data_IF_985526481345
#
_entry.id   IF_985526481345
#
_cell.length_a   1.000
_cell.length_b   1.000
_cell.length_c   1.000
_cell.angle_alpha   90.00
_cell.angle_beta   90.00
_cell.angle_gamma   90.00
#
_symmetry.space_group_name_H-M   'P 1'
#
loop_
_entity.id
_entity.type
_entity.pdbx_description
1 polymer ?
#
# COMPACT_ATOMS: atom_id res chain seq x y z
N UNK A 1 8.03 13.20 23.49
CA UNK A 1 6.38 12.64 22.88
C UNK A 1 6.11 11.81 23.90
N UNK A 2 5.26 11.44 24.36
CA UNK A 2 3.60 10.37 25.17
C UNK A 2 4.29 9.35 24.68
N UNK A 3 4.68 8.20 26.00
CA UNK A 3 4.86 6.43 25.43
C UNK A 3 3.12 6.80 25.41
N UNK A 4 2.68 5.41 25.47
CA UNK A 4 1.55 4.54 25.28
C UNK A 4 1.60 3.17 25.78
N UNK A 5 1.03 2.78 26.96
CA UNK A 5 1.02 1.33 27.46
C UNK A 5 -0.11 0.69 26.75
N UNK A 6 0.84 0.27 25.34
CA UNK A 6 -0.02 -0.98 24.89
C UNK A 6 -0.30 -2.23 25.39
N UNK A 7 -1.14 -3.14 26.07
CA UNK A 7 -0.65 -4.59 26.61
C UNK A 7 -1.15 -5.02 25.69
N UNK A 8 -0.42 -6.51 25.63
CA UNK A 8 -0.19 -7.67 24.67
C UNK A 8 -1.41 -7.99 24.13
N UNK A 9 -3.03 -8.07 24.93
CA UNK A 9 -4.03 -8.40 24.29
C UNK A 9 -4.51 -7.97 23.22
N UNK A 10 -4.05 -6.06 22.93
CA UNK A 10 -4.38 -4.88 22.50
C UNK A 10 -3.32 -5.37 21.01
N UNK A 11 -2.67 -5.86 21.03
CA UNK A 11 -1.81 -6.42 19.73
C UNK A 11 -2.14 -7.34 19.05
N UNK A 12 -2.47 -8.44 19.79
CA UNK A 12 -2.71 -10.23 19.28
C UNK A 12 -4.86 -9.72 18.94
N UNK A 13 -5.14 -8.49 19.22
CA UNK A 13 -6.47 -8.03 19.00
C UNK A 13 -6.47 -7.47 17.19
N UNK A 14 -5.60 -6.77 16.77
CA UNK A 14 -5.01 -6.51 16.16
C UNK A 14 -4.78 -7.47 15.10
N UNK A 15 -3.82 -8.25 15.13
CA UNK A 15 -3.74 -9.19 14.35
C UNK A 15 -4.34 -10.59 14.35
N UNK A 16 -5.58 -11.14 15.17
CA UNK A 16 -6.37 -11.78 14.76
C UNK A 16 -7.78 -11.21 14.34
N UNK A 17 -8.05 -9.78 14.10
CA UNK A 17 -8.36 -9.28 12.77
C UNK A 17 -8.02 -9.12 11.85
N UNK A 18 -6.32 -8.74 11.30
CA UNK A 18 -5.72 -9.15 9.89
C UNK A 18 -5.85 -10.47 9.34
N UNK A 19 -5.75 -11.57 10.52
CA UNK A 19 -5.58 -13.15 10.34
C UNK A 19 -7.35 -12.90 9.96
N UNK A 20 -8.03 -12.51 9.98
CA UNK A 20 -9.86 -12.58 9.52
C UNK A 20 -10.10 -12.25 8.26
N UNK A 21 -9.67 -10.92 7.88
CA UNK A 21 -9.86 -9.65 7.12
C UNK A 21 -9.15 -9.57 6.01
N UNK A 22 -7.37 -9.98 6.17
CA UNK A 22 -6.60 -9.43 5.17
C UNK A 22 -6.19 -10.83 4.37
N UNK A 23 -6.16 -10.87 3.30
CA UNK A 23 -5.56 -11.79 2.06
C UNK A 23 -4.24 -11.89 2.23
N UNK A 24 -3.80 -12.54 3.19
CA UNK A 24 -2.13 -12.93 3.10
C UNK A 24 -2.34 -14.43 3.94
N UNK A 25 -1.39 -15.26 3.30
CA UNK A 25 -1.59 -16.47 3.70
C UNK A 25 -0.08 -17.19 4.01
N UNK A 26 0.18 -18.76 4.70
CA UNK A 26 1.24 -18.68 4.55
C UNK A 26 2.63 -18.82 3.75
N UNK A 27 3.97 -18.61 3.74
CA UNK A 27 4.67 -18.61 2.82
C UNK A 27 4.68 -17.33 1.58
N UNK A 28 3.64 -16.82 1.83
CA UNK A 28 3.63 -15.47 1.46
C UNK A 28 4.84 -14.37 1.22
N UNK A 29 5.14 -13.05 0.00
CA UNK A 29 6.14 -12.90 0.86
C UNK A 29 5.47 -11.37 0.76
N UNK A 30 6.21 -10.40 1.94
CA UNK A 30 5.88 -9.12 1.91
C UNK A 30 6.94 -8.66 2.50
N UNK A 31 6.90 -7.15 2.16
CA UNK A 31 8.16 -6.04 2.07
C UNK A 31 7.91 -5.52 3.89
N UNK A 32 8.67 -5.67 4.42
CA UNK A 32 8.37 -4.59 5.68
C UNK A 32 9.31 -3.14 5.79
N UNK A 33 8.79 -2.55 5.55
CA UNK A 33 9.58 -1.18 5.52
C UNK A 33 8.99 0.34 6.28
N UNK A 34 7.91 0.03 6.82
CA UNK A 34 6.96 0.77 8.19
C UNK A 34 7.89 0.87 9.42
N UNK A 35 8.17 1.96 10.05
CA UNK A 35 8.64 1.84 11.49
C UNK A 35 7.95 1.13 12.08
N UNK A 36 8.77 -0.03 13.09
CA UNK A 36 8.27 -1.30 13.99
C UNK A 36 8.07 -0.37 15.21
N UNK A 37 8.61 0.68 15.77
CA UNK A 37 8.62 1.54 16.44
C UNK A 37 6.62 1.94 16.79
N UNK A 38 6.43 2.00 15.40
CA UNK A 38 5.16 2.50 15.33
C UNK A 38 3.86 1.28 15.45
N UNK A 39 2.66 1.45 15.99
CA UNK A 39 1.84 0.45 16.36
C UNK A 39 1.07 -0.14 14.96
N UNK A 40 1.08 0.56 14.05
CA UNK A 40 0.51 0.30 12.54
C UNK A 40 2.00 -0.44 12.00
N UNK A 41 2.79 -0.06 11.87
CA UNK A 41 4.13 -1.12 11.46
C UNK A 41 4.55 -2.24 12.34
N UNK A 42 4.44 -2.13 13.72
CA UNK A 42 4.46 -3.30 14.27
C UNK A 42 3.28 -3.89 14.01
N UNK A 43 1.85 -4.03 14.08
CA UNK A 43 0.94 -5.12 14.10
C UNK A 43 1.00 -5.50 12.82
N UNK A 44 1.20 -4.71 11.23
CA UNK A 44 0.94 -4.66 10.19
C UNK A 44 1.85 -5.21 9.47
N UNK A 45 2.81 -4.60 9.79
CA UNK A 45 4.35 -5.02 9.16
C UNK A 45 5.03 -6.32 9.35
N UNK A 46 4.57 -6.20 10.69
CA UNK A 46 5.62 -7.49 10.94
C UNK A 46 4.48 -8.50 11.52
N UNK A 47 4.03 -7.93 12.82
CA UNK A 47 3.78 -9.09 14.03
C UNK A 47 2.40 -10.14 13.31
N UNK A 48 1.14 -9.46 12.05
CA UNK A 48 0.76 -10.16 11.41
C UNK A 48 1.08 -11.39 10.79
N UNK A 49 1.77 -11.04 9.61
CA UNK A 49 2.50 -11.76 8.55
C UNK A 49 3.82 -12.69 9.26
N UNK A 50 4.26 -12.69 10.91
CA UNK A 50 4.99 -13.01 11.14
C UNK A 50 4.07 -14.51 11.51
N UNK A 51 2.81 -14.14 12.30
CA UNK A 51 2.29 -15.06 13.15
C UNK A 51 1.23 -16.29 11.66
N UNK A 52 1.13 -15.43 10.44
CA UNK A 52 0.65 -15.95 9.74
C UNK A 52 1.51 -16.96 8.85
N UNK A 53 2.76 -16.73 8.85
CA UNK A 53 3.95 -17.98 8.50
C UNK A 53 4.22 -17.29 7.08
N UNK A 54 4.47 -15.92 6.75
CA UNK A 54 5.18 -15.50 5.95
C UNK A 54 6.90 -14.98 5.64
N UNK A 55 7.43 -14.90 4.23
CA UNK A 55 8.43 -14.43 4.35
C UNK A 55 8.33 -12.06 4.32
N UNK A 56 8.88 -12.30 5.44
CA UNK A 56 8.76 -10.79 5.62
C UNK A 56 10.40 -9.88 4.70
N UNK A 57 10.48 -9.59 4.04
CA UNK A 57 12.09 -9.03 3.69
C UNK A 57 11.96 -7.70 4.12
N UNK A 58 12.77 -7.60 5.28
CA UNK A 58 12.99 -5.89 6.01
C UNK A 58 13.58 -4.77 4.65
N UNK A 59 13.57 -3.77 4.84
CA UNK A 59 14.09 -2.55 3.84
C UNK A 59 15.11 -2.17 4.48
N UNK A 60 16.19 -2.13 4.65
CA UNK A 60 17.45 -0.99 5.50
C UNK A 60 17.91 0.12 5.13
N UNK A 61 17.51 0.35 3.82
CA UNK A 61 17.35 1.59 3.32
C UNK A 61 16.10 2.56 3.85
N UNK A 62 16.74 3.88 3.67
CA UNK A 62 15.33 4.95 4.25
C UNK A 62 14.35 4.45 2.46
N UNK A 63 13.14 4.18 2.99
CA UNK A 63 12.15 3.86 2.01
C UNK A 63 11.68 4.84 1.37
N UNK A 64 12.11 5.18 0.30
CA UNK A 64 11.76 6.07 -0.93
C UNK A 64 11.58 5.16 -1.49
N UNK A 65 9.99 5.87 -2.38
CA UNK A 65 9.11 5.21 -3.87
C UNK A 65 10.14 4.33 -4.79
N UNK A 66 11.47 4.98 -5.12
CA UNK A 66 12.19 4.39 -5.83
C UNK A 66 12.34 3.01 -5.08
N UNK A 67 13.02 2.95 -3.84
CA UNK A 67 13.57 1.77 -3.52
C UNK A 67 12.50 1.31 -3.09
N UNK A 68 11.38 1.32 -2.94
CA UNK A 68 10.31 0.85 -2.58
C UNK A 68 9.73 -0.28 -3.36
N UNK A 69 9.28 0.54 -4.49
CA UNK A 69 9.23 -0.18 -6.08
C UNK A 69 10.10 -0.81 -6.50
N UNK A 70 11.21 -0.82 -6.32
CA UNK A 70 12.40 -1.56 -6.74
C UNK A 70 12.15 -3.21 -5.85
N UNK A 71 11.81 -3.08 -4.73
CA UNK A 71 11.58 -3.96 -3.52
C UNK A 71 10.20 -4.21 -4.23
N UNK A 72 9.62 -4.03 -4.19
CA UNK A 72 7.86 -4.66 -4.49
C UNK A 72 8.49 -5.51 -6.07
N UNK A 73 8.99 -5.17 -6.78
CA UNK A 73 9.20 -5.83 -8.06
C UNK A 73 10.05 -6.92 -7.92
N UNK A 74 11.07 -7.26 -7.13
CA UNK A 74 12.03 -7.88 -6.78
C UNK A 74 11.55 -8.91 -5.84
N UNK A 75 10.41 -8.73 -4.76
CA UNK A 75 9.81 -9.56 -3.87
C UNK A 75 8.56 -10.04 -3.98
N UNK A 76 7.63 -9.40 -4.74
CA UNK A 76 6.46 -9.11 -5.19
C UNK A 76 5.33 -10.00 -4.24
N UNK A 77 5.26 -9.08 -3.22
CA UNK A 77 4.67 -8.68 -2.29
C UNK A 77 3.00 -8.58 -2.48
N UNK A 78 2.37 -9.60 -1.46
CA UNK A 78 1.20 -10.24 -1.54
C UNK A 78 0.49 -8.91 -0.75
N UNK A 79 0.49 -8.73 0.03
CA UNK A 79 -0.37 -7.26 0.92
C UNK A 79 0.71 -6.27 0.89
N UNK A 80 0.84 -4.84 0.59
CA UNK A 80 1.58 -4.15 1.16
C UNK A 80 1.07 -3.06 1.79
N UNK A 81 1.78 -2.83 3.08
CA UNK A 81 1.47 -1.68 4.57
C UNK A 81 1.90 -0.55 3.91
N UNK A 82 1.10 0.73 3.66
CA UNK A 82 1.72 1.78 3.14
C UNK A 82 0.75 3.23 4.33
N UNK A 83 1.56 4.43 4.04
CA UNK A 83 1.07 5.68 4.50
C UNK A 83 0.73 6.00 3.39
N UNK A 84 -0.03 7.14 3.40
CA UNK A 84 -0.13 8.32 2.42
C UNK A 84 0.80 9.07 1.72
N UNK A 85 1.74 9.31 2.53
CA UNK A 85 2.74 10.23 1.63
C UNK A 85 3.72 9.34 0.30
N UNK A 86 3.61 7.60 1.30
CA UNK A 86 4.07 7.37 0.02
C UNK A 86 3.41 7.27 -1.26
N UNK A 87 2.20 6.43 -1.15
CA UNK A 87 1.17 6.69 -1.97
C UNK A 87 1.34 8.28 -3.16
N UNK A 88 1.32 9.14 -2.46
CA UNK A 88 0.85 10.30 -3.25
C UNK A 88 2.17 10.41 -3.77
N UNK A 89 3.61 10.61 -3.26
CA UNK A 89 4.76 10.62 -4.10
C UNK A 89 4.52 9.40 -4.99
N UNK A 90 3.99 8.21 -5.42
CA UNK A 90 4.24 7.34 -6.25
C UNK A 90 3.14 8.08 -7.60
N UNK A 91 1.81 8.81 -7.13
CA UNK A 91 0.95 9.18 -7.57
C UNK A 91 1.77 10.25 -8.56
N UNK A 92 2.19 11.58 -7.80
CA UNK A 92 2.49 12.33 -8.48
C UNK A 92 3.95 12.39 -9.34
N UNK A 93 4.88 11.40 -9.09
CA UNK A 93 5.97 11.10 -9.99
C UNK A 93 5.66 10.76 -10.95
N UNK A 94 5.03 9.18 -11.03
CA UNK A 94 4.61 8.21 -11.89
C UNK A 94 3.47 8.60 -13.15
N UNK A 95 2.02 8.49 -11.79
CA UNK A 95 1.06 9.04 -12.45
C UNK A 95 0.46 10.26 -13.22
N UNK A 96 0.92 11.28 -12.67
CA UNK A 96 0.49 12.35 -12.85
C UNK A 96 1.14 13.09 -13.89
N UNK A 97 2.86 12.93 -14.35
CA UNK A 97 3.33 13.11 -15.38
C UNK A 97 2.52 12.48 -16.08
N UNK A 98 1.93 11.07 -16.83
CA UNK A 98 1.38 10.48 -17.67
C UNK A 98 -0.10 11.16 -18.03
N UNK A 99 -1.17 11.33 -16.72
CA UNK A 99 -2.49 12.11 -17.37
C UNK A 99 -2.02 13.58 -17.60
N UNK A 100 -0.94 14.34 -17.42
CA UNK A 100 -1.31 15.92 -17.87
C UNK A 100 -0.64 15.56 -19.27
N UNK A 101 0.02 14.83 -19.58
CA UNK A 101 -0.10 14.52 -21.61
C UNK A 101 -0.81 15.09 -22.33
N UNK A 102 -1.05 16.51 -23.23
CA UNK A 102 -2.03 17.14 -24.06
C UNK A 102 -2.29 15.63 -24.85
N UNK A 103 -1.97 14.93 -25.21
CA UNK A 103 -2.83 14.04 -25.93
C UNK A 103 -3.57 12.86 -24.94
N UNK A 104 -3.17 12.68 -23.76
CA UNK A 104 -3.96 11.84 -23.00
C UNK A 104 -5.33 12.81 -22.19
N UNK A 105 -4.52 13.76 -22.31
CA UNK A 105 -5.94 14.86 -21.85
C UNK A 105 -7.27 14.98 -22.79
N UNK A 106 -6.59 15.24 -23.95
CA UNK A 106 -8.12 15.18 -25.05
C UNK A 106 -8.32 13.61 -25.39
N UNK A 107 -7.74 12.48 -25.18
CA UNK A 107 -8.23 10.98 -25.32
C UNK A 107 -9.24 10.82 -24.18
N UNK A 108 -8.97 11.32 -23.12
CA UNK A 108 -10.12 10.99 -21.69
C UNK A 108 -10.94 11.78 -22.07
N UNK A 109 -11.50 12.54 -22.49
CA UNK A 109 -12.80 12.98 -22.93
C UNK A 109 -13.56 11.82 -24.31
N UNK A 110 -13.47 11.19 -24.21
CA UNK A 110 -13.86 10.04 -25.07
C UNK A 110 -14.24 9.17 -24.36
N UNK A 111 -15.19 8.13 -23.93
CA UNK A 111 -15.21 7.78 -22.66
C UNK A 111 -14.66 6.24 -22.72
N UNK A 112 -14.88 5.61 -24.31
CA UNK A 112 -14.29 4.53 -24.78
C UNK A 112 -13.36 4.26 -24.28
N UNK A 113 -12.35 5.44 -25.02
CA UNK A 113 -10.61 5.92 -25.11
C UNK A 113 -10.26 6.13 -23.48
N UNK A 114 -10.73 6.83 -22.46
CA UNK A 114 -10.67 6.89 -21.36
C UNK A 114 -10.51 5.47 -20.70
N UNK A 115 -11.65 4.47 -20.63
CA UNK A 115 -11.34 3.13 -20.18
C UNK A 115 -9.38 2.48 -20.36
N UNK A 116 -9.52 2.72 -21.36
CA UNK A 116 -8.62 1.61 -22.26
C UNK A 116 -7.30 2.49 -21.86
N UNK A 117 -6.96 3.86 -21.73
CA UNK A 117 -6.10 4.38 -20.66
C UNK A 117 -5.98 4.05 -19.13
N UNK A 118 -6.88 3.92 -18.82
CA UNK A 118 -7.31 3.71 -16.89
C UNK A 118 -6.83 2.18 -16.92
N UNK A 119 -7.60 1.12 -17.82
CA UNK A 119 -6.85 -0.10 -17.48
C UNK A 119 -5.29 0.03 -17.90
N UNK A 120 -4.70 0.81 -18.99
CA UNK A 120 -3.14 0.55 -19.08
C UNK A 120 -2.09 1.54 -17.93
N UNK A 121 -2.71 2.16 -17.02
CA UNK A 121 -2.23 2.76 -16.18
C UNK A 121 -2.42 2.39 -14.74
N UNK A 122 -3.70 1.59 -14.23
CA UNK A 122 -4.21 0.27 -13.36
C UNK A 122 -2.78 -0.73 -13.74
N UNK A 123 -2.92 -1.42 -14.89
CA UNK A 123 -2.07 -2.25 -15.37
C UNK A 123 -0.78 -1.86 -14.50
N UNK A 124 0.57 -0.92 -15.28
CA UNK A 124 1.28 -0.68 -15.32
C UNK A 124 1.66 -0.11 -13.75
N UNK A 125 0.58 0.41 -12.89
CA UNK A 125 0.80 0.48 -11.44
C UNK A 125 0.63 -0.62 -10.58
N UNK A 126 -0.27 -1.81 -11.08
CA UNK A 126 -0.01 -3.46 -10.13
C UNK A 126 1.65 -3.69 -10.54
N UNK A 127 2.28 -3.81 -11.99
CA UNK A 127 3.11 -4.27 -11.99
C UNK A 127 4.60 -3.51 -11.30
N UNK A 128 4.02 -2.20 -10.92
CA UNK A 128 5.32 -1.91 -10.21
C UNK A 128 5.14 -2.24 -8.84
N UNK A 129 4.22 -2.41 -8.33
CA UNK A 129 4.02 -2.93 -7.25
C UNK A 129 4.25 -4.70 -7.10
N UNK A 130 4.80 -4.90 -8.09
CA UNK A 130 5.10 -6.68 -8.65
C UNK A 130 4.46 -7.69 -8.64
N UNK A 131 3.17 -7.10 -8.89
CA UNK A 131 1.95 -7.63 -10.25
C UNK A 131 1.33 -8.62 -9.71
N UNK A 132 1.76 -9.08 -8.21
CA UNK A 132 0.83 -10.73 -7.50
C UNK A 132 0.64 -9.55 -6.21
N UNK A 133 0.00 -8.24 -5.86
CA UNK A 133 -0.54 -7.86 -4.38
C UNK A 133 -1.64 -8.35 -4.82
N UNK A 134 -2.68 -8.95 -3.41
CA UNK A 134 -4.24 -8.39 -3.61
C UNK A 134 -4.71 -7.03 -3.01
N UNK A 135 -3.50 -6.17 -2.34
CA UNK A 135 -4.10 -4.81 -1.93
C UNK A 135 -3.13 -4.27 -1.08
N UNK A 136 -3.41 -3.17 -1.26
CA UNK A 136 -2.10 -1.91 -0.53
C UNK A 136 -3.50 -1.26 0.83
N UNK A 137 -2.84 -1.62 2.01
CA UNK A 137 -3.67 -1.06 3.31
C UNK A 137 -2.80 0.49 3.33
N UNK A 138 -3.44 1.34 3.44
CA UNK A 138 -2.73 2.53 3.45
C UNK A 138 -3.56 3.04 4.83
N UNK A 139 -2.60 3.70 6.06
CA UNK A 139 -2.87 3.99 6.98
C UNK A 139 -1.94 5.09 7.83
N UNK A 140 -2.18 5.44 9.18
CA UNK A 140 -1.54 6.16 9.82
C UNK A 140 -1.85 7.79 9.40
N UNK A 141 -2.47 8.28 8.71
CA UNK A 141 -2.93 9.69 7.83
C UNK A 141 -4.08 9.29 7.15
N UNK A 142 -4.65 10.56 6.69
CA UNK A 142 -5.50 10.54 5.69
C UNK A 142 -5.11 10.97 4.35
N UNK A 143 -5.25 9.67 3.29
CA UNK A 143 -4.59 10.01 2.28
C UNK A 143 -5.53 11.30 1.22
N UNK A 144 -4.93 11.93 0.32
CA UNK A 144 -5.68 13.03 -0.17
C UNK A 144 -7.09 13.09 -1.11
N UNK A 145 -7.99 13.59 -1.47
CA UNK A 145 -8.86 13.12 -2.16
C UNK A 145 -8.62 13.24 -3.59
N UNK A 146 -7.92 13.27 -3.99
CA UNK A 146 -6.91 13.74 -5.82
C UNK A 146 -6.80 11.94 -5.85
N UNK A 147 -5.68 11.52 -4.89
CA UNK A 147 -5.07 10.55 -4.87
C UNK A 147 -6.03 9.25 -4.82
N UNK A 148 -7.12 8.90 -3.60
CA UNK A 148 -8.06 8.29 -3.07
C UNK A 148 -9.19 8.12 -4.77
N UNK A 149 -9.45 9.43 -4.92
CA UNK A 149 -10.93 9.41 -6.21
C UNK A 149 -9.80 8.69 -7.27
N UNK A 150 -8.62 8.80 -7.74
CA UNK A 150 -7.99 8.49 -8.71
C UNK A 150 -7.69 7.13 -8.76
N UNK A 151 -7.23 6.17 -7.66
CA UNK A 151 -7.02 4.94 -7.32
C UNK A 151 -8.70 4.36 -7.30
N UNK A 152 -9.69 4.81 -6.76
CA UNK A 152 -11.17 4.65 -6.78
C UNK A 152 -11.60 4.49 -8.35
N UNK A 153 -11.14 5.31 -9.11
CA UNK A 153 -11.40 5.17 -10.31
C UNK A 153 -10.86 4.29 -10.93
N UNK A 154 -9.60 4.09 -11.22
CA UNK A 154 -9.15 3.23 -12.03
C UNK A 154 -9.10 1.38 -11.28
N UNK A 155 -10.18 1.14 -10.21
CA UNK A 155 -10.14 -0.03 -9.53
C UNK A 155 -8.72 -0.27 -9.15
N UNK A 156 -7.79 0.62 -8.50
CA UNK A 156 -6.92 -0.24 -8.03
C UNK A 156 -7.05 -0.28 -6.47
N UNK A 157 -6.81 -2.00 -6.55
CA UNK A 157 -7.00 -2.36 -4.98
C UNK A 157 -5.95 -2.22 -3.57
N UNK A 158 -7.11 -0.95 -3.06
CA UNK A 158 -6.58 -0.62 -1.64
C UNK A 158 -7.58 -0.89 -0.88
N UNK A 159 -7.42 -0.16 0.45
CA UNK A 159 -8.30 -0.10 1.53
C UNK A 159 -7.59 1.25 2.83
N UNK A 160 -8.00 1.77 3.19
CA UNK A 160 -7.64 2.90 4.29
C UNK A 160 -8.05 2.57 5.36
N UNK A 161 -6.76 2.52 6.56
CA UNK A 161 -6.78 2.14 7.69
C UNK A 161 -7.27 2.92 8.48
N UNK A 162 -7.82 2.87 9.28
CA UNK A 162 -7.73 3.86 10.73
C UNK A 162 -7.89 3.40 12.01
N UNK A 163 -6.75 4.26 12.53
CA UNK A 163 -6.53 3.88 14.16
C UNK A 163 -5.81 4.90 14.24
N UNK A 164 -5.56 4.63 15.88
CA UNK A 164 -4.36 5.57 16.79
C UNK A 164 -4.01 4.56 17.87
N UNK A 165 -2.22 5.06 18.35
CA UNK A 165 -1.86 4.27 19.08
C UNK A 165 -2.53 3.77 20.27
N UNK A 166 -3.48 4.67 20.83
CA UNK A 166 -4.53 4.03 21.86
C UNK A 166 -5.50 2.93 21.45
N UNK A 167 -6.08 2.66 20.35
CA UNK A 167 -7.20 2.00 20.47
C UNK A 167 -6.63 1.19 19.12
#
# INVERSE_FOLDING_TARGET
SKGVMIPHNSLTANVRFALNNLPLHPRENIVSFLPLAHAFGCAFDFLYPFVEGCHIVFISKIPTPQILLEAFKQVRPRLVSSVPLIMEKIYKNRIKPVLNKKSIDFLRKVPLVSNGIEGKIKKQLMEAFGGNFHMVVIGGAALSTEVEGFLMKIGFPFTIGYGMTEC
#
